data_IF_217761130112
#
_entry.id   IF_217761130112
#
_cell.length_a   1.000
_cell.length_b   1.000
_cell.length_c   1.000
_cell.angle_alpha   90.00
_cell.angle_beta   90.00
_cell.angle_gamma   90.00
#
_symmetry.space_group_name_H-M   'P 1'
#
loop_
_entity.id
_entity.type
_entity.pdbx_description
1 polymer ?
#
# COMPACT_ATOMS: atom_id res chain seq x y z
N UNK A 1 0.54 20.20 0.15
CA UNK A 1 0.14 18.88 -0.83
C UNK A 1 -1.29 18.56 -0.18
N UNK A 2 -1.42 19.15 0.83
CA UNK A 2 -3.06 18.46 1.59
C UNK A 2 -4.13 19.14 0.60
N UNK A 3 -4.18 19.83 -0.19
CA UNK A 3 -5.16 20.78 -0.94
C UNK A 3 -5.40 20.00 -1.84
N UNK A 4 -4.24 19.61 -2.87
CA UNK A 4 -4.32 18.59 -3.99
C UNK A 4 -4.30 17.07 -3.67
N UNK A 5 -4.19 16.93 -2.27
CA UNK A 5 -4.51 15.62 -1.98
C UNK A 5 -6.68 15.37 -1.63
N UNK A 6 -7.17 16.52 -1.51
CA UNK A 6 -8.25 16.41 -0.86
C UNK A 6 -9.51 16.85 -2.30
N UNK A 7 -8.57 17.76 -3.51
CA UNK A 7 -9.10 18.11 -4.92
C UNK A 7 -8.93 16.61 -5.61
N UNK A 8 -7.78 15.80 -5.35
CA UNK A 8 -8.13 14.23 -6.14
C UNK A 8 -8.47 13.34 -5.78
N UNK A 9 -8.86 13.31 -4.38
CA UNK A 9 -9.99 12.48 -3.76
C UNK A 9 -11.50 13.05 -4.24
N UNK A 10 -12.15 14.28 -4.29
CA UNK A 10 -12.74 14.89 -4.36
C UNK A 10 -13.24 14.65 -6.59
N UNK A 11 -12.19 14.36 -7.05
CA UNK A 11 -12.23 14.77 -8.97
C UNK A 11 -12.77 12.72 -8.89
N UNK A 12 -11.44 12.05 -8.11
CA UNK A 12 -11.59 10.53 -8.64
C UNK A 12 -12.59 10.00 -7.78
N UNK A 13 -13.09 10.34 -6.75
CA UNK A 13 -14.32 9.63 -5.69
C UNK A 13 -15.56 10.88 -5.18
N UNK A 14 -16.44 10.94 -6.46
CA UNK A 14 -17.27 11.71 -6.08
C UNK A 14 -18.05 11.39 -5.01
N UNK A 15 -18.29 10.49 -4.56
CA UNK A 15 -19.46 10.18 -3.36
C UNK A 15 -18.64 10.08 -2.14
N UNK A 16 -18.93 11.07 -1.48
CA UNK A 16 -18.37 11.16 0.11
C UNK A 16 -18.52 10.17 0.90
N UNK A 17 -19.45 8.98 0.66
CA UNK A 17 -19.52 7.69 1.62
C UNK A 17 -18.76 7.21 1.60
N UNK A 18 -17.97 6.77 2.65
CA UNK A 18 -17.14 6.02 3.23
C UNK A 18 -15.52 6.66 2.37
N UNK A 19 -15.50 8.06 2.39
CA UNK A 19 -14.08 8.15 2.26
C UNK A 19 -13.01 9.20 3.88
N UNK A 20 -13.93 7.92 4.74
CA UNK A 20 -13.10 8.37 5.72
C UNK A 20 -11.94 7.23 6.08
N UNK A 21 -10.87 7.82 7.34
CA UNK A 21 -9.38 7.47 6.90
C UNK A 21 -9.68 6.04 7.25
N UNK A 22 -10.25 5.32 8.28
CA UNK A 22 -10.07 3.90 8.47
C UNK A 22 -10.66 2.70 7.46
N UNK A 23 -9.56 1.61 7.40
CA UNK A 23 -9.30 0.60 6.37
C UNK A 23 -10.62 0.25 7.00
N UNK A 24 -11.60 -0.36 6.29
CA UNK A 24 -12.87 -1.30 6.60
C UNK A 24 -12.29 -2.96 6.85
N UNK A 25 -13.29 -3.62 7.27
CA UNK A 25 -13.33 -5.16 7.27
C UNK A 25 -12.87 -5.42 5.82
N UNK A 26 -12.30 -6.82 5.61
CA UNK A 26 -12.15 -7.24 4.13
C UNK A 26 -13.97 -7.89 3.65
N UNK A 27 -14.57 -8.09 4.62
CA UNK A 27 -16.52 -8.26 4.03
C UNK A 27 -16.43 -7.45 3.66
N UNK A 28 -16.35 -5.98 3.97
CA UNK A 28 -16.96 -4.84 3.58
C UNK A 28 -16.62 -4.38 2.17
N UNK A 29 -15.48 -5.04 1.80
CA UNK A 29 -15.03 -4.67 0.54
C UNK A 29 -15.90 -4.93 -0.64
N UNK A 30 -17.02 -6.17 -0.50
CA UNK A 30 -18.16 -6.10 -1.24
C UNK A 30 -19.06 -5.27 -1.42
N UNK A 31 -19.43 -4.12 0.15
CA UNK A 31 -19.79 -2.85 -0.35
C UNK A 31 -20.02 -1.95 -1.49
N UNK A 32 -18.34 -2.08 -1.35
CA UNK A 32 -17.94 -0.82 -1.49
C UNK A 32 -17.09 -0.89 -3.44
N UNK A 33 -17.56 -2.34 -3.88
CA UNK A 33 -16.70 -3.09 -5.13
C UNK A 33 -17.48 -2.16 -6.24
N UNK A 34 -18.50 -1.55 -6.53
CA UNK A 34 -18.71 -0.80 -7.79
C UNK A 34 -17.80 0.55 -7.70
N UNK A 35 -17.40 1.16 -6.48
CA UNK A 35 -16.76 2.44 -6.53
C UNK A 35 -15.68 1.81 -6.70
N UNK A 36 -15.02 1.02 -6.12
CA UNK A 36 -13.45 0.59 -5.83
C UNK A 36 -13.07 0.42 -7.23
N UNK A 37 -13.91 0.09 -8.09
CA UNK A 37 -13.57 -0.53 -9.63
C UNK A 37 -13.47 0.65 -10.40
N UNK A 38 -14.75 1.85 -10.16
CA UNK A 38 -14.97 3.07 -10.49
C UNK A 38 -13.28 3.81 -10.66
N UNK A 39 -12.57 3.69 -9.19
CA UNK A 39 -11.74 4.66 -8.85
C UNK A 39 -10.68 4.16 -9.30
N UNK A 40 -10.19 2.68 -9.42
CA UNK A 40 -9.34 1.66 -10.37
C UNK A 40 -9.17 2.22 -12.07
N UNK A 41 -10.41 2.56 -12.09
CA UNK A 41 -11.03 2.81 -13.65
C UNK A 41 -10.14 4.15 -13.63
N UNK A 42 -10.40 4.71 -13.23
CA UNK A 42 -10.06 6.21 -13.69
C UNK A 42 -8.08 6.14 -13.53
N UNK A 43 -7.64 5.58 -12.50
CA UNK A 43 -6.33 5.23 -12.55
C UNK A 43 -5.91 4.45 -14.08
N UNK A 44 -6.79 4.09 -14.39
CA UNK A 44 -6.39 3.19 -15.35
C UNK A 44 -6.63 4.40 -16.89
N UNK A 45 -7.59 4.95 -17.22
CA UNK A 45 -8.06 6.00 -17.80
C UNK A 45 -7.77 7.19 -18.02
N UNK A 46 -6.63 7.46 -16.82
CA UNK A 46 -5.76 8.63 -16.53
C UNK A 46 -4.95 8.17 -15.73
N UNK A 47 -3.65 8.08 -16.66
CA UNK A 47 -1.96 7.68 -15.76
C UNK A 47 -1.01 8.87 -14.21
N UNK A 48 -1.62 9.93 -15.49
CA UNK A 48 -1.90 11.71 -14.27
C UNK A 48 -1.81 11.20 -12.64
N UNK A 49 -3.12 10.72 -12.77
CA UNK A 49 -3.10 10.72 -11.86
C UNK A 49 -2.48 9.81 -10.45
N UNK A 50 -1.46 8.46 -11.04
CA UNK A 50 -0.47 7.99 -10.18
C UNK A 50 0.40 9.48 -10.08
N UNK A 51 0.71 10.08 -11.12
CA UNK A 51 1.70 11.19 -11.00
C UNK A 51 1.75 11.96 -9.60
N UNK A 52 0.53 12.51 -9.83
CA UNK A 52 -0.32 13.24 -8.54
C UNK A 52 -0.32 12.98 -7.38
N UNK A 53 -0.59 11.44 -7.67
CA UNK A 53 -0.66 10.85 -6.26
C UNK A 53 0.95 10.36 -5.50
N UNK A 54 1.87 10.66 -6.27
CA UNK A 54 3.25 10.07 -5.76
C UNK A 54 3.58 11.62 -5.83
N UNK A 55 3.37 12.83 -6.47
CA UNK A 55 3.31 14.16 -5.68
C UNK A 55 3.44 14.21 -4.35
N UNK A 56 1.71 13.38 -4.03
CA UNK A 56 0.85 14.01 -2.75
C UNK A 56 1.85 13.47 -1.51
N UNK A 57 2.38 11.69 -2.34
CA UNK A 57 2.73 10.93 -1.06
C UNK A 57 4.53 11.54 -0.83
N UNK A 58 4.89 12.57 -1.55
CA UNK A 58 6.36 12.94 -1.13
C UNK A 58 6.27 14.08 0.20
N UNK A 59 4.87 14.69 0.06
CA UNK A 59 4.87 16.01 0.78
C UNK A 59 3.79 15.18 2.06
N UNK A 60 4.59 14.52 3.22
CA UNK A 60 4.25 13.91 4.29
C UNK A 60 3.49 14.81 5.33
N UNK A 61 2.31 15.02 5.80
CA UNK A 61 1.55 13.67 5.63
C UNK A 61 0.61 13.75 4.38
N UNK A 62 0.67 13.99 3.58
CA UNK A 62 -0.51 14.69 2.63
C UNK A 62 -1.62 13.53 1.82
N UNK A 63 -0.45 11.74 1.78
CA UNK A 63 -0.93 11.02 1.19
C UNK A 63 -2.36 10.26 2.63
N UNK A 64 -2.10 10.56 3.93
CA UNK A 64 -3.05 9.97 4.70
C UNK A 64 -5.01 11.09 4.10
N UNK A 65 -5.06 11.81 3.33
CA UNK A 65 -6.00 12.25 3.27
C UNK A 65 -6.29 11.51 1.83
N UNK A 66 -5.82 10.90 0.99
CA UNK A 66 -5.44 9.94 -0.29
C UNK A 66 -6.23 8.54 0.34
N UNK A 67 -6.61 8.23 1.92
CA UNK A 67 -6.61 7.09 2.18
C UNK A 67 -7.99 6.06 1.30
N UNK A 68 -8.96 6.93 0.51
CA UNK A 68 -9.88 5.83 0.08
C UNK A 68 -9.58 5.51 -1.41
N UNK A 69 -8.32 6.63 -2.03
CA UNK A 69 -8.03 6.11 -3.20
C UNK A 69 -6.46 4.61 -3.17
N UNK A 70 -6.11 4.97 -2.51
CA UNK A 70 -5.35 3.95 -1.64
C UNK A 70 -6.24 2.06 -1.44
N UNK A 71 -7.32 2.53 -0.56
CA UNK A 71 -7.68 1.34 -0.05
C UNK A 71 -8.79 0.90 -1.29
N UNK A 72 -9.12 1.58 -2.52
CA UNK A 72 -10.16 1.27 -3.18
C UNK A 72 -9.06 0.37 -4.13
N UNK A 73 -7.51 0.81 -5.01
CA UNK A 73 -7.07 0.40 -5.43
C UNK A 73 -6.64 -0.81 -4.95
N UNK A 74 -6.24 -0.92 -3.89
CA UNK A 74 -5.64 -2.18 -3.13
C UNK A 74 -6.76 -3.26 -3.09
N UNK A 75 -8.19 -3.11 -3.07
CA UNK A 75 -9.02 -3.79 -2.52
C UNK A 75 -9.64 -4.71 -4.09
N UNK A 76 -9.29 -3.51 -4.87
CA UNK A 76 -9.39 -4.47 -6.64
C UNK A 76 -8.22 -5.12 -7.36
N UNK A 77 -7.26 -4.28 -6.31
CA UNK A 77 -5.81 -5.84 -6.47
C UNK A 77 -5.91 -7.11 -6.14
N UNK A 78 -6.43 -6.97 -4.58
CA UNK A 78 -7.14 -8.14 -3.28
C UNK A 78 -7.97 -8.70 -4.71
N UNK A 79 -8.64 -8.69 -4.95
CA UNK A 79 -9.85 -9.16 -5.70
C UNK A 79 -9.43 -10.19 -6.71
N UNK A 80 -8.47 -9.06 -7.78
CA UNK A 80 -8.01 -9.98 -8.57
C UNK A 80 -7.49 -11.43 -8.42
N UNK A 81 -6.02 -10.84 -7.66
CA UNK A 81 -5.22 -11.39 -7.37
C UNK A 81 -5.36 -13.06 -6.30
N UNK A 82 -7.01 -12.98 -5.80
CA UNK A 82 -7.75 -13.79 -4.97
C UNK A 82 -8.05 -14.77 -5.95
N UNK A 83 -8.38 -14.49 -7.35
CA UNK A 83 -9.09 -15.05 -8.31
C UNK A 83 -8.51 -15.25 -9.49
N UNK A 84 -7.03 -14.82 -9.49
CA UNK A 84 -6.65 -15.01 -10.91
C UNK A 84 -6.00 -16.70 -10.71
N UNK A 85 -5.94 -17.13 -12.12
CA UNK A 85 -5.37 -18.41 -12.39
C UNK A 85 -3.81 -18.34 -12.90
N UNK A 86 -3.64 -17.28 -13.02
CA UNK A 86 -2.02 -17.74 -13.68
C UNK A 86 -1.07 -18.32 -12.42
N UNK A 87 -0.08 -19.38 -13.52
CA UNK A 87 1.07 -19.79 -12.59
C UNK A 87 1.98 -18.71 -11.86
N UNK A 88 2.24 -17.72 -12.35
CA UNK A 88 3.26 -16.28 -11.66
C UNK A 88 2.23 -15.08 -11.56
N UNK A 89 2.19 -14.47 -10.92
CA UNK A 89 1.97 -12.56 -10.75
C UNK A 89 2.67 -12.09 -12.05
N UNK A 90 3.43 -12.77 -12.61
CA UNK A 90 4.69 -11.89 -13.73
C UNK A 90 3.81 -12.19 -14.83
N UNK A 91 2.82 -13.24 -14.88
CA UNK A 91 1.99 -13.89 -16.47
C UNK A 91 0.91 -12.40 -16.37
N UNK A 92 0.14 -11.67 -15.30
CA UNK A 92 -0.52 -10.82 -15.23
C UNK A 92 0.24 -9.07 -14.85
N UNK A 93 1.03 -8.54 -15.97
CA UNK A 93 1.90 -7.53 -15.92
C UNK A 93 1.10 -6.08 -15.63
N UNK A 94 -0.23 -6.27 -16.21
CA UNK A 94 -0.65 -4.95 -15.96
C UNK A 94 -1.38 -4.87 -14.30
N UNK A 95 -1.64 -5.80 -13.78
CA UNK A 95 -2.27 -5.59 -12.16
C UNK A 95 -0.86 -6.21 -11.55
N UNK A 96 -0.13 -6.18 -11.66
CA UNK A 96 1.28 -6.42 -11.47
C UNK A 96 1.97 -5.00 -10.77
N UNK A 97 2.08 -4.13 -11.95
CA UNK A 97 2.45 -3.09 -12.04
C UNK A 97 1.48 -1.66 -11.58
N UNK A 98 0.24 -2.15 -11.13
CA UNK A 98 -0.91 -1.47 -10.51
C UNK A 98 -0.74 -1.52 -9.08
N UNK A 99 -0.86 -3.19 -8.70
CA UNK A 99 -0.10 -3.17 -7.43
C UNK A 99 1.64 -2.84 -6.82
N UNK A 100 2.23 -2.79 -8.03
CA UNK A 100 3.67 -1.95 -7.38
C UNK A 100 3.57 -1.00 -7.16
N UNK A 101 2.24 -0.19 -8.36
CA UNK A 101 2.78 1.42 -7.56
C UNK A 101 2.08 1.85 -6.23
N UNK A 102 0.63 1.39 -6.49
CA UNK A 102 -0.36 1.52 -5.13
C UNK A 102 1.26 1.22 -3.67
N UNK A 103 1.70 -0.21 -3.93
CA UNK A 103 2.63 -0.50 -2.66
C UNK A 103 3.79 0.79 -2.05
N UNK A 104 4.45 1.36 -3.50
CA UNK A 104 5.25 2.26 -3.72
C UNK A 104 5.03 3.80 -3.22
N UNK A 105 4.11 3.82 -3.45
CA UNK A 105 3.29 5.20 -3.16
C UNK A 105 2.86 5.33 -2.00
N UNK A 106 2.26 4.20 -1.17
CA UNK A 106 2.16 3.87 0.39
C UNK A 106 3.75 4.01 1.11
N UNK A 107 4.38 3.29 0.50
CA UNK A 107 6.14 3.16 1.30
C UNK A 107 6.74 4.74 1.24
N UNK A 108 6.63 5.67 0.35
CA UNK A 108 6.87 7.04 0.10
C UNK A 108 6.41 7.84 1.08
N UNK A 109 5.08 7.45 1.29
CA UNK A 109 4.21 8.42 2.21
C UNK A 109 4.53 8.30 3.28
N UNK A 110 5.35 6.78 3.55
CA UNK A 110 5.36 6.63 5.29
C UNK A 110 4.14 5.84 5.98
N UNK A 111 3.31 5.38 4.95
CA UNK A 111 2.35 4.28 5.68
C UNK A 111 2.60 3.00 5.82
N UNK A 112 3.35 2.39 5.50
CA UNK A 112 3.99 0.99 5.47
C UNK A 112 5.42 1.04 6.48
N UNK A 113 5.63 0.22 7.78
CA UNK A 113 6.57 -0.61 8.39
C UNK A 113 7.71 -1.00 7.75
N UNK A 114 9.00 -0.69 7.58
CA UNK A 114 9.96 -1.96 6.89
C UNK A 114 9.63 -2.97 8.00
N UNK A 115 9.61 -4.26 6.92
CA UNK A 115 10.13 -4.51 5.72
C UNK A 115 8.95 -4.13 4.48
N UNK A 116 7.71 -4.19 5.03
CA UNK A 116 6.62 -3.61 4.07
C UNK A 116 6.58 -3.00 2.56
N UNK A 117 7.40 -2.30 3.26
CA UNK A 117 7.88 -1.05 1.80
C UNK A 117 8.59 -1.84 0.94
N UNK A 118 9.17 -2.71 1.28
CA UNK A 118 9.96 -3.79 -0.14
C UNK A 118 9.17 -4.28 -0.84
N UNK A 119 7.78 -5.03 0.38
CA UNK A 119 7.44 -5.69 -0.78
C UNK A 119 6.99 -5.72 -2.06
N UNK A 120 6.84 -4.65 -2.67
CA UNK A 120 7.17 -4.11 -4.10
C UNK A 120 7.59 -4.83 -5.54
N UNK A 121 8.88 -5.15 -4.76
CA UNK A 121 9.96 -5.71 -5.43
C UNK A 121 9.73 -7.02 -5.78
N UNK A 122 9.73 -7.96 -4.16
CA UNK A 122 9.34 -9.50 -5.35
C UNK A 122 8.42 -9.83 -5.42
N UNK A 123 6.97 -9.00 -5.75
CA UNK A 123 5.84 -9.68 -6.43
C UNK A 123 6.21 -10.62 -7.61
N UNK A 124 6.49 -9.78 -8.54
CA UNK A 124 7.16 -10.78 -9.27
C UNK A 124 7.82 -12.62 -9.30
N UNK A 125 8.00 -12.73 -8.15
CA UNK A 125 8.72 -14.13 -7.96
C UNK A 125 7.49 -14.84 -7.42
N UNK A 126 6.57 -14.24 -7.27
CA UNK A 126 5.12 -15.34 -6.51
C UNK A 126 4.25 -15.37 -7.30
N UNK A 127 3.06 -16.49 -6.58
CA UNK A 127 2.35 -17.21 -7.23
C UNK A 127 1.24 -15.61 -7.06
N UNK A 128 -0.39 -15.72 -7.81
CA UNK A 128 -0.90 -14.50 -7.50
C UNK A 128 -1.83 -14.64 -6.14
N UNK A 129 -2.11 -15.82 -5.48
CA UNK A 129 -2.27 -16.29 -4.25
C UNK A 129 -1.61 -15.92 -3.65
N UNK A 130 -0.32 -15.99 -3.28
CA UNK A 130 1.28 -15.33 -2.42
C UNK A 130 0.69 -13.93 -2.46
N UNK A 131 0.73 -13.53 -3.82
CA UNK A 131 0.51 -11.70 -3.95
C UNK A 131 -1.12 -11.28 -3.25
N UNK A 132 -1.92 -11.94 -3.05
CA UNK A 132 -3.13 -11.86 -2.22
C UNK A 132 -2.70 -11.63 -0.98
N UNK A 133 -2.21 -13.14 -0.12
CA UNK A 133 -1.86 -12.79 0.99
C UNK A 133 -0.73 -11.63 1.75
N UNK A 134 0.03 -11.17 0.39
CA UNK A 134 0.85 -10.77 1.38
C UNK A 134 -0.25 -8.89 0.96
N UNK A 135 -1.47 -8.89 0.16
CA UNK A 135 -1.77 -7.61 0.81
C UNK A 135 -2.90 -7.45 1.27
N UNK A 136 -3.48 -8.89 2.04
CA UNK A 136 -4.22 -8.79 3.03
C UNK A 136 -3.33 -8.73 4.32
N UNK A 137 -2.08 -8.85 4.76
CA UNK A 137 -1.28 -8.78 5.49
C UNK A 137 -1.74 -7.02 5.70
N UNK A 138 -0.94 -6.59 4.38
CA UNK A 138 -1.01 -4.93 4.06
C UNK A 138 -2.19 -4.57 4.81
N UNK A 139 -3.34 -4.84 3.88
CA UNK A 139 -5.04 -4.37 4.34
C UNK A 139 -5.26 -4.56 5.80
N UNK A 140 -4.94 -6.13 6.72
CA UNK A 140 -5.30 -5.87 8.15
C UNK A 140 -4.15 -4.68 8.31
N UNK A 141 -2.91 -4.49 8.82
CA UNK A 141 -1.68 -3.45 9.44
C UNK A 141 -3.13 -2.03 9.08
N UNK A 142 -3.12 -1.87 7.77
CA UNK A 142 -3.77 -0.59 7.69
C UNK A 142 -4.57 -0.08 8.14
N UNK A 143 -5.64 -1.47 8.41
CA UNK A 143 -7.41 -1.54 9.94
C UNK A 143 -6.39 -1.15 10.82
N UNK A 144 -5.80 -2.03 11.47
CA UNK A 144 -4.99 -2.01 12.85
C UNK A 144 -4.31 -0.49 13.17
N UNK A 145 -3.62 0.10 12.23
CA UNK A 145 -2.90 1.35 12.18
C UNK A 145 -2.93 2.39 10.90
N UNK A 146 -4.36 3.09 11.27
CA UNK A 146 -5.31 4.06 10.57
C UNK A 146 -4.03 5.11 9.86
N UNK A 147 -3.94 5.23 8.61
CA UNK A 147 -2.80 6.29 8.67
C UNK A 147 -3.76 8.12 8.76
N UNK A 148 -3.24 8.54 9.94
CA UNK A 148 -3.58 9.67 10.80
C UNK A 148 -2.24 10.69 10.49
N UNK A 149 -2.38 11.63 10.00
CA UNK A 149 -1.40 13.17 9.63
C UNK A 149 -0.90 13.09 10.90
N UNK A 150 -2.21 12.20 12.76
CA UNK A 150 -1.32 12.99 13.44
C UNK A 150 -0.22 11.93 14.52
N UNK A 151 0.12 10.98 13.07
CA UNK A 151 1.45 10.19 13.59
C UNK A 151 2.69 10.31 12.94
N UNK A 152 2.59 11.45 12.46
CA UNK A 152 4.09 12.50 11.66
C UNK A 152 4.03 13.45 12.52
N UNK A 153 5.65 13.39 12.95
CA UNK A 153 5.81 14.69 13.97
C UNK A 153 7.04 15.06 13.09
N UNK A 154 7.28 16.22 13.35
CA UNK A 154 8.83 16.81 13.11
C UNK A 154 9.82 16.39 13.48
N UNK A 155 11.02 16.06 12.73
CA UNK A 155 12.11 15.54 12.75
C UNK A 155 13.36 15.85 13.93
N UNK A 156 13.42 14.86 14.77
CA UNK A 156 14.03 15.63 15.95
C UNK A 156 15.62 16.29 15.71
N UNK A 157 15.84 15.09 14.83
CA UNK A 157 17.60 14.57 15.03
C UNK A 157 17.82 15.10 13.18
N UNK A 158 18.37 16.49 12.89
CA UNK A 158 18.94 16.49 11.81
C UNK A 158 18.90 17.81 10.71
N UNK A 159 19.87 19.06 10.87
CA UNK A 159 19.90 20.00 10.04
C UNK A 159 19.17 20.81 8.82
N UNK A 160 18.78 21.59 9.67
CA UNK A 160 18.46 22.99 8.73
C UNK A 160 17.19 22.91 7.28
N UNK A 161 15.94 23.25 7.93
CA UNK A 161 15.70 24.02 6.74
C UNK A 161 14.12 23.72 5.85
N UNK A 162 13.52 22.29 6.39
CA UNK A 162 12.23 22.30 5.70
C UNK A 162 11.12 21.61 6.99
N UNK A 163 10.16 22.71 6.98
CA UNK A 163 9.01 21.77 7.77
C UNK A 163 8.64 20.22 7.43
N UNK A 164 9.17 19.43 7.33
CA UNK A 164 8.87 18.18 6.77
C UNK A 164 8.34 16.92 7.99
N UNK A 165 7.23 16.55 7.62
CA UNK A 165 7.07 15.57 8.87
C UNK A 165 7.03 14.04 8.23
N UNK A 166 7.55 13.49 9.78
CA UNK A 166 8.10 12.06 9.59
C UNK A 166 7.50 11.14 10.59
N UNK A 167 7.07 9.91 9.64
CA UNK A 167 6.69 9.04 10.92
C UNK A 167 7.58 7.62 11.26
N UNK A 168 7.57 7.66 12.65
CA UNK A 168 8.64 6.97 13.27
C UNK A 168 7.65 5.12 13.56
N UNK A 169 8.93 4.19 13.25
CA UNK A 169 7.73 3.05 12.86
C UNK A 169 8.62 2.51 14.31
N UNK A 170 7.95 2.30 15.53
CA UNK A 170 8.54 1.25 16.68
C UNK A 170 8.38 0.15 16.26
N UNK A 171 9.79 -0.29 16.48
CA UNK A 171 10.05 -1.93 16.33
C UNK A 171 9.62 -2.79 17.22
N UNK A 172 8.34 -2.41 17.89
CA UNK A 172 7.76 -3.56 18.69
C UNK A 172 7.26 -4.74 18.31
N UNK A 173 6.93 -5.57 18.98
CA UNK A 173 6.44 -7.04 18.67
C UNK A 173 4.81 -7.19 18.26
N UNK A 174 4.56 -5.77 17.71
CA UNK A 174 3.17 -5.81 17.17
C UNK A 174 3.04 -5.77 15.99
N UNK A 175 4.11 -5.32 15.41
CA UNK A 175 4.09 -5.58 13.55
C UNK A 175 4.92 -6.94 13.53
N UNK A 176 5.06 -7.68 14.17
CA UNK A 176 5.68 -9.13 13.33
C UNK A 176 4.35 -10.12 12.82
N UNK A 177 3.52 -9.73 13.73
CA UNK A 177 2.29 -10.61 13.11
C UNK A 177 2.13 -10.56 11.64
N UNK A 178 2.17 -9.26 11.22
CA UNK A 178 1.83 -8.84 9.98
C UNK A 178 2.96 -9.71 8.91
N UNK A 179 4.06 -9.54 8.75
CA UNK A 179 5.29 -10.22 8.09
C UNK A 179 5.86 -11.40 8.84
N UNK A 180 5.56 -12.55 9.62
CA UNK A 180 5.23 -13.84 9.36
C UNK A 180 4.98 -14.87 8.35
N UNK A 181 3.77 -14.35 7.55
CA UNK A 181 3.40 -14.85 6.42
C UNK A 181 4.25 -14.22 4.95
N UNK A 182 4.67 -13.10 5.29
CA UNK A 182 6.07 -12.54 4.32
C UNK A 182 7.24 -13.81 4.57
N UNK A 183 7.55 -14.07 6.02
CA UNK A 183 8.46 -14.65 5.85
C UNK A 183 8.53 -16.34 5.09
N UNK A 184 7.52 -16.27 5.46
CA UNK A 184 6.97 -17.75 5.06
C UNK A 184 7.03 -18.43 3.86
N UNK A 185 6.39 -17.42 3.40
CA UNK A 185 6.25 -17.13 1.80
C UNK A 185 7.87 -17.18 1.09
N UNK A 186 8.71 -16.14 1.69
CA UNK A 186 9.93 -16.14 0.98
C UNK A 186 10.83 -17.45 1.05
N UNK A 187 10.47 -17.59 2.40
CA UNK A 187 11.17 -19.28 2.43
C UNK A 187 10.73 -20.26 1.74
N UNK A 188 9.15 -20.15 1.62
CA UNK A 188 8.97 -21.29 0.18
C UNK A 188 9.31 -21.17 -1.19
N UNK A 189 9.86 -19.73 -1.21
CA UNK A 189 10.02 -19.57 -2.97
C UNK A 189 11.65 -19.40 -2.58
N UNK A 190 12.85 -19.92 -1.66
CA UNK A 190 13.84 -19.36 -1.22
C UNK A 190 15.02 -19.60 -2.18
N UNK A 191 14.62 -20.20 -3.26
CA UNK A 191 15.02 -20.25 -4.57
C UNK A 191 15.39 -18.86 -5.66
N UNK A 192 14.01 -18.54 -5.40
CA UNK A 192 14.18 -16.76 -5.82
C UNK A 192 13.83 -15.58 -4.92
N UNK A 193 13.70 -16.07 -3.49
CA UNK A 193 13.74 -14.65 -2.88
C UNK A 193 15.02 -15.05 -2.16
N UNK A 194 15.79 -15.75 -1.64
CA UNK A 194 17.13 -16.49 -1.06
C UNK A 194 17.55 -14.73 -1.46
N UNK A 195 17.86 -14.45 -2.70
CA UNK A 195 19.24 -12.85 -2.87
C UNK A 195 18.21 -11.78 -1.63
N UNK A 196 17.34 -11.86 -1.66
CA UNK A 196 16.44 -10.45 -1.12
C UNK A 196 16.02 -11.03 0.17
N UNK A 197 16.29 -12.21 0.79
CA UNK A 197 15.57 -12.40 2.07
C UNK A 197 15.90 -11.35 2.92
N UNK A 198 17.77 -10.86 3.11
CA UNK A 198 17.88 -10.11 4.16
C UNK A 198 17.45 -8.55 4.16
N UNK A 199 16.93 -8.59 3.21
CA UNK A 199 16.99 -6.84 3.07
C UNK A 199 15.32 -6.53 3.66
N UNK A 200 14.41 -7.81 3.93
CA UNK A 200 13.01 -7.65 4.60
C UNK A 200 13.37 -7.88 5.89
N UNK A 201 14.19 -9.31 6.54
CA UNK A 201 14.76 -9.87 7.74
C UNK A 201 16.10 -9.85 8.12
N UNK A 202 16.26 -8.96 8.94
CA UNK A 202 17.92 -9.30 9.81
C UNK A 202 18.23 -10.83 9.75
N UNK A 203 19.28 -11.17 9.60
CA UNK A 203 19.31 -12.23 10.43
C UNK A 203 20.80 -12.17 11.35
N UNK A 204 20.41 -12.17 12.87
CA UNK A 204 21.13 -11.46 13.84
C UNK A 204 21.50 -13.38 13.99
#
# INVERSE_FOLDING_TARGET
MKIVALLLVEMVSSDVMFNGLPWPDEDFLKVTMERDLHIQAMFVEHPVLWDLLHLVASVRPSLCYCSVLLRAVMAVAMTHWRNCQEKAAANSPKHLETTRRVLRIMSEGQLLPPPMTSTSEILELLTPFEVFCLLQDIWQYMRDNVPSPALFAPQKNGAAGGGQLWREFKPDNGDRKYLERLRMIMISNIETCGPVFQKFFSID
#
